data_IF_804662513657
#
_entry.id   IF_804662513657
#
_cell.length_a   1.000
_cell.length_b   1.000
_cell.length_c   1.000
_cell.angle_alpha   90.00
_cell.angle_beta   90.00
_cell.angle_gamma   90.00
#
_symmetry.space_group_name_H-M   'P 1'
#
loop_
_entity.id
_entity.type
_entity.pdbx_description
1 polymer ?
#
# COMPACT_ATOMS: atom_id res chain seq x y z
N UNK A 1 -42.99 -56.77 80.45
CA UNK A 1 -42.30 -55.56 80.30
C UNK A 1 -41.65 -55.13 79.37
N UNK A 2 -41.71 -56.25 78.84
CA UNK A 2 -40.12 -56.39 77.55
C UNK A 2 -40.68 -55.99 75.74
N UNK A 3 -41.99 -56.04 75.60
CA UNK A 3 -42.06 -55.63 74.44
C UNK A 3 -41.91 -54.33 73.95
N UNK A 4 -42.73 -53.33 74.59
CA UNK A 4 -43.17 -51.74 74.07
C UNK A 4 -41.79 -51.03 74.20
N UNK A 5 -40.53 -51.46 74.76
CA UNK A 5 -39.37 -51.11 74.18
C UNK A 5 -38.78 -51.37 72.81
N UNK A 6 -39.47 -52.53 72.23
CA UNK A 6 -38.79 -52.81 70.98
C UNK A 6 -39.60 -52.25 70.16
N UNK A 7 -40.65 -51.79 70.28
CA UNK A 7 -41.70 -50.41 69.14
C UNK A 7 -41.46 -49.11 69.16
N UNK A 8 -40.33 -48.65 70.23
CA UNK A 8 -40.59 -47.36 71.19
C UNK A 8 -38.87 -47.46 69.72
N UNK A 9 -38.15 -48.26 70.14
CA UNK A 9 -36.49 -48.05 69.54
C UNK A 9 -37.00 -48.26 68.02
N UNK A 10 -38.09 -49.37 67.22
CA UNK A 10 -38.18 -49.48 65.77
C UNK A 10 -38.91 -48.16 65.11
N UNK A 11 -39.61 -47.24 66.31
CA UNK A 11 -39.86 -46.12 65.58
C UNK A 11 -39.19 -44.86 65.82
N UNK A 12 -38.07 -45.08 66.34
CA UNK A 12 -36.88 -43.82 66.41
C UNK A 12 -35.70 -44.50 64.80
N UNK A 13 -35.81 -45.25 65.39
CA UNK A 13 -35.10 -45.76 64.03
C UNK A 13 -35.63 -45.38 62.96
N UNK A 14 -36.83 -45.83 62.47
CA UNK A 14 -37.55 -45.29 61.46
C UNK A 14 -37.45 -44.09 61.00
N UNK A 15 -37.70 -43.04 62.19
CA UNK A 15 -37.87 -41.40 62.13
C UNK A 15 -36.34 -41.32 61.36
N UNK A 16 -35.51 -42.04 62.16
CA UNK A 16 -34.21 -41.61 62.22
C UNK A 16 -33.73 -41.78 60.67
N UNK A 17 -34.12 -42.60 59.98
CA UNK A 17 -34.27 -43.43 58.59
C UNK A 17 -34.92 -42.21 57.65
N UNK A 18 -36.29 -41.94 57.92
CA UNK A 18 -36.85 -40.88 57.30
C UNK A 18 -36.10 -39.25 57.43
N UNK A 19 -35.52 -39.12 58.34
CA UNK A 19 -34.72 -37.99 58.97
C UNK A 19 -33.53 -37.92 57.98
N UNK A 20 -32.76 -38.83 57.49
CA UNK A 20 -31.21 -39.25 56.65
C UNK A 20 -31.50 -39.36 55.41
N UNK A 21 -33.06 -39.76 54.81
CA UNK A 21 -33.38 -39.86 53.64
C UNK A 21 -33.38 -38.11 53.09
N UNK A 22 -34.68 -37.51 54.46
CA UNK A 22 -34.90 -36.14 53.74
C UNK A 22 -33.59 -35.04 53.85
N UNK A 23 -32.65 -35.63 54.95
CA UNK A 23 -31.22 -34.76 54.59
C UNK A 23 -30.62 -35.07 53.35
N UNK A 24 -30.60 -36.40 52.56
CA UNK A 24 -29.55 -36.77 51.81
C UNK A 24 -30.27 -36.39 50.46
N UNK A 25 -31.53 -36.31 50.37
CA UNK A 25 -32.58 -36.05 49.44
C UNK A 25 -32.69 -33.96 49.30
N UNK A 26 -31.92 -33.40 49.92
CA UNK A 26 -31.99 -31.83 50.18
C UNK A 26 -30.79 -31.51 49.26
N UNK A 27 -29.73 -32.28 48.57
CA UNK A 27 -28.17 -32.03 48.06
C UNK A 27 -28.64 -31.68 46.77
N UNK A 28 -29.01 -30.59 46.48
CA UNK A 28 -28.83 -30.06 45.00
C UNK A 28 -27.96 -30.58 44.48
N UNK A 29 -27.66 -30.80 43.36
CA UNK A 29 -26.45 -30.61 42.08
C UNK A 29 -25.74 -29.41 42.13
N UNK A 30 -24.21 -29.07 42.57
CA UNK A 30 -23.95 -27.60 42.07
C UNK A 30 -23.77 -27.42 40.54
N UNK A 31 -24.10 -26.33 39.84
CA UNK A 31 -24.10 -25.92 38.67
C UNK A 31 -23.77 -24.14 38.69
N UNK A 32 -23.13 -23.98 37.54
CA UNK A 32 -22.38 -23.19 37.29
C UNK A 32 -23.46 -22.09 36.69
N UNK A 33 -23.76 -21.06 36.51
CA UNK A 33 -25.19 -20.08 36.16
C UNK A 33 -24.36 -18.83 36.08
N UNK A 34 -25.18 -18.61 34.74
CA UNK A 34 -25.20 -17.10 34.66
C UNK A 34 -26.41 -16.39 34.63
N UNK A 35 -26.79 -15.22 34.84
CA UNK A 35 -27.71 -14.50 34.36
C UNK A 35 -27.77 -13.97 32.86
N UNK A 36 -29.07 -14.56 32.27
CA UNK A 36 -29.23 -13.28 30.96
C UNK A 36 -29.42 -11.57 31.02
N UNK A 37 -28.28 -10.90 30.60
CA UNK A 37 -28.22 -9.73 30.73
C UNK A 37 -28.29 -9.30 29.47
N UNK A 38 -28.97 -7.89 29.40
CA UNK A 38 -28.70 -7.22 28.15
C UNK A 38 -26.97 -6.98 27.94
N UNK A 39 -26.94 -6.47 26.98
CA UNK A 39 -25.32 -6.44 26.32
C UNK A 39 -25.29 -5.82 24.57
N UNK A 40 -24.14 -5.78 24.35
CA UNK A 40 -23.75 -5.38 22.56
C UNK A 40 -23.44 -6.35 22.29
N UNK A 41 -24.07 -7.33 21.09
CA UNK A 41 -23.66 -8.04 20.65
C UNK A 41 -22.66 -7.90 19.71
N UNK A 42 -21.43 -7.97 19.21
CA UNK A 42 -20.51 -7.77 18.08
C UNK A 42 -19.96 -8.97 17.10
N UNK A 43 -20.34 -8.77 16.26
CA UNK A 43 -19.66 -10.06 15.12
C UNK A 43 -18.31 -9.56 14.67
N UNK A 44 -17.06 -10.03 14.75
CA UNK A 44 -15.94 -10.04 13.90
C UNK A 44 -14.97 -10.72 12.99
N UNK A 45 -14.62 -10.30 11.74
CA UNK A 45 -13.82 -10.93 11.31
C UNK A 45 -12.54 -10.36 11.64
N UNK A 46 -11.48 -11.56 12.18
CA UNK A 46 -10.10 -11.36 12.23
C UNK A 46 -9.40 -11.82 11.72
N UNK A 47 -8.26 -11.20 11.57
CA UNK A 47 -7.16 -11.54 10.35
C UNK A 47 -5.84 -10.76 10.66
N UNK A 48 -5.05 -11.04 10.37
CA UNK A 48 -3.57 -10.64 10.27
C UNK A 48 -3.09 -9.86 9.25
N UNK A 49 -2.60 -8.41 9.40
CA UNK A 49 -2.71 -7.28 8.79
C UNK A 49 -0.95 -7.04 8.88
N UNK A 50 -0.53 -5.81 7.41
CA UNK A 50 0.72 -5.17 7.36
C UNK A 50 0.47 -3.71 7.63
N UNK A 51 0.99 -3.14 8.25
CA UNK A 51 1.52 -1.95 8.02
C UNK A 51 2.09 -1.62 6.80
N UNK A 52 1.62 -0.39 6.36
CA UNK A 52 2.53 0.16 4.73
C UNK A 52 2.21 1.58 4.91
N UNK A 53 3.07 2.17 4.62
CA UNK A 53 2.81 3.65 3.94
C UNK A 53 1.85 3.91 2.84
N UNK A 54 0.56 4.76 3.16
CA UNK A 54 -0.23 5.05 2.16
C UNK A 54 0.21 5.41 1.03
N UNK A 55 1.41 5.98 1.04
CA UNK A 55 1.60 6.24 -0.26
C UNK A 55 3.55 6.31 -0.32
N UNK A 56 3.83 4.84 -0.60
CA UNK A 56 5.48 4.26 -0.99
C UNK A 56 5.78 4.89 -2.69
N UNK A 57 7.01 5.05 -2.47
CA UNK A 57 7.46 5.37 -4.57
C UNK A 57 8.59 4.38 -4.67
N UNK A 58 8.79 3.29 -5.25
CA UNK A 58 9.99 2.77 -5.82
C UNK A 58 10.97 4.06 -6.61
N UNK A 59 11.61 4.32 -6.55
CA UNK A 59 12.72 5.09 -7.37
C UNK A 59 13.60 3.82 -7.91
N UNK A 60 13.25 3.84 -9.29
CA UNK A 60 14.18 2.29 -10.28
C UNK A 60 15.18 3.20 -11.29
N UNK A 61 16.40 2.72 -11.42
CA UNK A 61 17.76 2.99 -12.36
C UNK A 61 16.63 3.27 -13.61
N UNK A 62 17.19 4.52 -14.33
CA UNK A 62 16.12 4.41 -16.04
C UNK A 62 17.17 4.30 -16.52
N UNK A 63 18.81 4.01 -16.52
CA UNK A 63 19.59 3.62 -17.23
C UNK A 63 20.55 2.75 -16.94
N UNK A 64 21.52 1.80 -17.51
CA UNK A 64 22.72 1.20 -17.13
C UNK A 64 23.46 2.31 -16.63
N UNK A 65 23.89 1.58 -15.31
CA UNK A 65 25.22 2.71 -14.72
C UNK A 65 25.91 2.02 -13.24
N UNK A 66 26.87 2.49 -13.00
CA UNK A 66 27.28 2.05 -11.90
C UNK A 66 26.72 2.97 -10.13
N UNK A 67 26.71 2.30 -9.51
CA UNK A 67 26.88 3.40 -8.39
C UNK A 67 27.75 3.16 -7.55
N UNK A 68 27.82 4.65 -7.84
CA UNK A 68 29.67 5.36 -7.35
C UNK A 68 28.87 5.73 -5.93
N UNK A 69 28.12 6.31 -5.43
CA UNK A 69 27.87 6.86 -3.46
C UNK A 69 26.55 6.78 -3.46
N UNK A 70 26.31 6.16 -2.08
CA UNK A 70 25.30 6.47 -1.32
C UNK A 70 25.26 7.41 -0.49
N UNK A 71 23.83 8.63 -0.43
CA UNK A 71 23.98 9.71 0.27
C UNK A 71 23.32 9.67 1.73
N UNK A 72 22.56 8.37 1.43
CA UNK A 72 21.39 8.37 2.28
C UNK A 72 21.34 7.25 2.71
N UNK A 73 20.85 6.51 3.86
CA UNK A 73 20.71 5.07 4.80
C UNK A 73 19.05 4.73 4.63
N UNK A 74 18.59 3.23 4.87
CA UNK A 74 17.39 3.02 5.18
C UNK A 74 17.04 3.67 7.04
N UNK A 75 16.22 4.41 6.78
CA UNK A 75 15.75 4.88 8.00
C UNK A 75 15.95 6.41 8.18
N UNK A 76 16.80 7.20 6.80
CA UNK A 76 16.55 8.43 7.00
C UNK A 76 15.67 8.92 6.47
N UNK A 77 15.22 10.34 6.91
CA UNK A 77 13.68 11.09 6.27
C UNK A 77 14.28 11.84 5.01
N UNK A 78 13.81 11.92 4.08
CA UNK A 78 13.91 12.72 3.04
C UNK A 78 12.59 13.70 2.50
N UNK A 79 13.29 14.30 1.55
CA UNK A 79 12.44 15.83 0.99
C UNK A 79 12.58 15.20 -0.77
N UNK A 80 11.35 15.73 -1.47
CA UNK A 80 11.47 16.30 -2.53
C UNK A 80 12.45 16.47 -3.16
N UNK A 81 13.01 16.18 -4.47
CA UNK A 81 14.76 16.48 -5.72
C UNK A 81 15.96 16.41 -4.52
N UNK A 82 15.63 15.74 -3.04
CA UNK A 82 16.94 15.43 -2.30
C UNK A 82 17.62 14.11 -3.27
N UNK A 83 19.19 14.50 -3.49
CA UNK A 83 20.09 13.02 -3.99
C UNK A 83 19.76 11.90 -2.99
N UNK A 84 19.67 10.97 -3.17
CA UNK A 84 19.70 9.90 -2.68
C UNK A 84 20.76 9.02 -2.52
N UNK A 85 21.43 8.60 -4.48
CA UNK A 85 22.38 7.93 -4.88
C UNK A 85 22.86 8.88 -6.14
N UNK A 86 23.96 8.86 -6.36
CA UNK A 86 25.25 9.65 -7.29
C UNK A 86 25.18 7.91 -8.07
N UNK A 87 24.80 8.12 -9.36
CA UNK A 87 25.05 6.89 -10.43
C UNK A 87 26.49 7.19 -10.95
N UNK A 88 26.98 6.21 -12.34
CA UNK A 88 27.90 6.66 -13.19
C UNK A 88 28.34 5.79 -14.07
N UNK A 89 27.82 6.42 -15.49
CA UNK A 89 27.74 5.76 -16.67
C UNK A 89 29.09 6.07 -17.34
N UNK A 90 29.98 5.08 -17.86
CA UNK A 90 31.49 5.68 -18.47
C UNK A 90 30.74 5.60 -19.91
N UNK A 91 29.61 5.19 -20.67
CA UNK A 91 29.24 4.98 -21.55
C UNK A 91 28.81 6.57 -22.17
N UNK A 92 28.01 6.60 -21.41
CA UNK A 92 27.31 8.46 -21.55
C UNK A 92 28.46 9.48 -21.22
N UNK A 93 29.47 9.46 -20.33
CA UNK A 93 29.85 10.53 -20.37
C UNK A 93 30.94 10.44 -21.56
N UNK A 94 31.42 9.16 -22.21
CA UNK A 94 31.97 9.39 -23.40
C UNK A 94 31.40 9.84 -24.46
N UNK A 95 30.22 9.54 -24.54
CA UNK A 95 29.28 10.07 -25.62
C UNK A 95 29.02 11.40 -25.56
N UNK A 96 28.58 11.84 -24.73
CA UNK A 96 28.57 12.76 -24.16
C UNK A 96 29.28 14.26 -24.82
N UNK A 97 31.00 13.77 -24.60
CA UNK A 97 32.26 14.27 -24.93
C UNK A 97 32.88 14.48 -25.95
N UNK A 98 32.03 13.21 -26.38
CA UNK A 98 32.59 13.17 -28.30
C UNK A 98 31.70 14.02 -28.65
N UNK A 99 30.14 13.90 -28.48
CA UNK A 99 29.18 15.02 -28.85
C UNK A 99 29.62 16.29 -29.03
N UNK A 100 30.05 16.50 -28.00
CA UNK A 100 30.82 18.08 -27.67
C UNK A 100 31.82 18.43 -28.42
N UNK A 101 32.65 17.42 -28.37
CA UNK A 101 33.99 17.92 -29.15
C UNK A 101 33.81 17.65 -30.51
N UNK A 102 32.39 17.26 -31.77
CA UNK A 102 32.39 17.31 -33.00
C UNK A 102 31.49 18.72 -32.52
N UNK A 103 30.41 19.07 -31.84
CA UNK A 103 30.07 20.25 -32.02
C UNK A 103 31.19 21.53 -31.81
N UNK A 104 31.75 21.56 -31.05
CA UNK A 104 33.00 22.79 -31.05
C UNK A 104 33.88 22.98 -32.86
N UNK A 105 33.84 21.44 -33.28
CA UNK A 105 34.57 21.25 -34.45
C UNK A 105 33.33 22.01 -35.56
N UNK A 106 32.44 21.60 -35.33
CA UNK A 106 31.74 21.74 -36.50
C UNK A 106 31.42 23.36 -36.42
N UNK A 107 31.43 23.92 -35.15
CA UNK A 107 31.31 25.33 -35.28
C UNK A 107 32.45 26.60 -35.81
N UNK A 108 33.51 25.97 -35.36
CA UNK A 108 34.63 26.41 -36.07
C UNK A 108 34.97 26.38 -37.61
N UNK A 109 34.38 25.10 -38.12
CA UNK A 109 34.25 24.66 -39.61
C UNK A 109 33.35 25.82 -40.21
N UNK A 110 31.75 26.34 -39.29
CA UNK A 110 30.75 26.84 -39.79
C UNK A 110 31.55 28.90 -39.52
N UNK A 111 31.91 29.02 -38.72
CA UNK A 111 32.62 30.22 -38.44
C UNK A 111 34.09 30.31 -39.92
N UNK A 112 34.76 29.77 -40.14
CA UNK A 112 35.28 29.31 -41.12
C UNK A 112 34.68 29.59 -42.26
N UNK A 113 33.88 29.25 -42.69
CA UNK A 113 32.65 29.27 -43.79
C UNK A 113 31.76 31.13 -43.59
N UNK A 114 31.75 30.87 -42.46
CA UNK A 114 31.07 32.44 -42.41
C UNK A 114 32.26 33.60 -43.03
N UNK A 115 33.47 33.83 -42.40
CA UNK A 115 34.32 34.53 -43.08
C UNK A 115 34.77 34.60 -44.29
N UNK A 116 34.76 33.12 -44.96
CA UNK A 116 34.98 33.20 -46.49
C UNK A 116 33.86 33.51 -47.49
N UNK A 117 32.79 33.74 -46.77
CA UNK A 117 31.77 34.65 -47.21
C UNK A 117 31.86 36.02 -47.29
N UNK A 118 32.53 36.77 -46.27
CA UNK A 118 32.47 38.11 -46.01
C UNK A 118 33.97 38.18 -47.20
N UNK A 119 34.61 37.76 -47.13
CA UNK A 119 36.09 37.73 -47.78
C UNK A 119 35.33 37.78 -49.37
N UNK A 120 34.47 37.14 -50.00
CA UNK A 120 33.74 37.25 -51.51
C UNK A 120 33.51 38.37 -51.23
N UNK A 121 32.41 38.69 -50.42
CA UNK A 121 31.59 39.32 -50.43
C UNK A 121 32.30 41.00 -50.86
N UNK A 122 34.04 41.08 -49.97
CA UNK A 122 34.54 42.26 -49.74
C UNK A 122 34.92 42.45 -51.42
N UNK A 123 35.38 41.09 -51.85
CA UNK A 123 35.84 41.32 -53.27
C UNK A 123 34.61 41.39 -54.80
N UNK A 124 33.95 41.06 -54.06
CA UNK A 124 32.45 41.54 -54.82
C UNK A 124 32.31 43.02 -54.67
N UNK A 125 32.10 43.61 -53.92
CA UNK A 125 32.08 44.87 -53.65
C UNK A 125 33.13 46.02 -54.70
N UNK A 126 34.16 45.53 -54.69
CA UNK A 126 35.69 45.41 -55.49
C UNK A 126 35.37 45.34 -56.93
N UNK A 127 34.93 44.39 -57.51
CA UNK A 127 34.56 44.29 -58.59
C UNK A 127 33.17 45.06 -59.48
N UNK A 128 31.96 45.25 -58.38
CA UNK A 128 30.95 45.94 -58.83
C UNK A 128 31.48 47.37 -58.98
N UNK A 129 32.31 47.98 -57.80
CA UNK A 129 32.61 48.97 -58.23
C UNK A 129 33.89 49.15 -59.00
N UNK A 130 34.22 48.51 -59.75
CA UNK A 130 35.16 48.52 -61.10
C UNK A 130 33.88 48.13 -62.32
N UNK A 131 33.41 47.53 -62.30
CA UNK A 131 32.29 46.99 -63.41
C UNK A 131 31.27 48.40 -63.69
N UNK A 132 30.86 49.58 -62.14
CA UNK A 132 30.41 51.04 -62.67
C UNK A 132 31.46 51.48 -63.36
N UNK A 133 32.33 52.02 -63.23
CA UNK A 133 33.12 52.84 -63.58
C UNK A 133 33.63 52.11 -65.19
N UNK A 134 33.82 51.32 -65.43
CA UNK A 134 33.76 50.72 -66.95
C UNK A 134 32.60 50.77 -67.61
N UNK A 135 31.80 51.11 -67.31
CA UNK A 135 30.61 51.34 -67.81
C UNK A 135 30.22 52.63 -68.19
N UNK A 136 30.61 53.60 -67.46
CA UNK A 136 30.80 54.70 -67.55
C UNK A 136 31.30 55.29 -68.58
N UNK A 137 32.88 54.06 -68.74
CA UNK A 137 33.94 54.54 -69.93
C UNK A 137 33.26 54.19 -71.59
N UNK A 138 32.48 53.16 -71.11
CA UNK A 138 31.67 52.37 -72.29
C UNK A 138 31.08 53.07 -72.97
N UNK A 139 30.17 53.97 -72.22
CA UNK A 139 29.05 54.88 -72.72
C UNK A 139 29.57 56.37 -73.21
N UNK A 140 30.84 56.72 -72.82
CA UNK A 140 31.80 57.80 -73.32
C UNK A 140 32.80 57.27 -74.72
N UNK A 141 32.31 56.06 -74.72
CA UNK A 141 33.19 55.49 -75.70
C UNK A 141 34.95 55.39 -75.63
N UNK A 142 34.95 55.34 -74.51
CA UNK A 142 36.81 55.24 -73.99
C UNK A 142 37.22 53.65 -73.45
N UNK A 143 36.36 53.52 -73.43
CA UNK A 143 36.39 50.98 -73.41
C UNK A 143 35.72 50.47 -74.14
N UNK A 144 36.36 49.32 -74.65
CA UNK A 144 36.17 48.27 -75.94
C UNK A 144 34.97 47.41 -75.24
N UNK A 145 33.83 47.18 -75.81
CA UNK A 145 33.04 46.13 -74.85
C UNK A 145 33.22 45.32 -74.23
N UNK A 146 34.15 44.43 -75.09
CA UNK A 146 35.03 42.94 -74.21
C UNK A 146 35.69 43.07 -73.16
N UNK A 147 35.83 44.45 -72.88
CA UNK A 147 36.24 44.20 -71.50
C UNK A 147 34.99 44.99 -70.43
N UNK A 148 34.39 45.13 -70.79
CA UNK A 148 33.12 45.65 -69.97
C UNK A 148 32.03 44.48 -69.62
N UNK A 149 32.24 43.14 -71.01
CA UNK A 149 31.83 42.04 -70.93
C UNK A 149 32.60 41.22 -69.48
N UNK A 150 33.92 41.25 -69.69
CA UNK A 150 34.97 40.44 -68.91
C UNK A 150 34.33 40.89 -67.33
N UNK A 151 34.48 42.52 -67.13
CA UNK A 151 33.91 42.83 -65.44
C UNK A 151 32.55 41.83 -64.94
N UNK A 152 31.65 42.22 -66.29
CA UNK A 152 30.02 41.87 -65.45
C UNK A 152 30.21 39.98 -65.49
N UNK A 153 31.23 38.86 -65.56
CA UNK A 153 31.64 37.98 -66.09
C UNK A 153 31.74 37.84 -64.23
N UNK A 154 32.78 38.80 -63.93
CA UNK A 154 33.92 38.63 -62.94
C UNK A 154 32.48 38.78 -61.60
N UNK A 155 32.24 39.89 -61.96
CA UNK A 155 30.66 40.14 -60.48
C UNK A 155 29.95 38.76 -60.76
N UNK A 156 29.07 38.31 -62.00
CA UNK A 156 28.33 36.85 -61.77
C UNK A 156 29.17 35.86 -60.99
N UNK A 157 30.38 35.95 -61.81
CA UNK A 157 31.42 34.37 -61.27
C UNK A 157 31.25 34.74 -59.79
N UNK A 158 31.66 35.65 -58.83
CA UNK A 158 31.78 36.01 -57.25
C UNK A 158 30.38 35.73 -56.92
N UNK A 159 29.15 36.80 -57.16
CA UNK A 159 27.63 36.64 -56.75
C UNK A 159 27.36 34.50 -57.10
N UNK A 160 28.37 34.05 -57.66
CA UNK A 160 27.80 32.55 -57.65
C UNK A 160 28.76 31.92 -56.91
N UNK A 161 29.90 32.56 -56.79
CA UNK A 161 30.34 31.71 -55.57
C UNK A 161 30.00 31.96 -53.98
N UNK A 162 29.47 33.20 -54.31
CA UNK A 162 28.82 33.71 -52.74
C UNK A 162 27.41 32.37 -52.38
N UNK A 163 26.63 32.06 -53.56
CA UNK A 163 25.40 31.41 -52.99
C UNK A 163 25.97 30.22 -52.86
N UNK A 164 26.84 29.80 -53.55
CA UNK A 164 27.91 28.24 -53.06
C UNK A 164 28.09 28.17 -51.32
N UNK A 165 28.78 29.10 -51.29
CA UNK A 165 29.26 29.50 -50.19
C UNK A 165 28.18 29.50 -48.39
N UNK A 166 27.45 30.32 -49.46
CA UNK A 166 26.45 30.19 -48.22
C UNK A 166 25.08 28.92 -47.81
N UNK A 167 25.03 28.58 -49.72
CA UNK A 167 24.33 26.79 -49.17
C UNK A 167 25.19 25.94 -48.49
N UNK A 168 27.03 26.21 -47.66
CA UNK A 168 27.36 25.39 -46.93
C UNK A 168 27.64 25.85 -45.69
N UNK A 169 27.33 27.41 -45.72
CA UNK A 169 26.96 28.03 -44.07
C UNK A 169 25.77 27.30 -43.75
N UNK A 170 24.57 27.51 -44.36
CA UNK A 170 23.19 26.83 -44.11
C UNK A 170 23.09 25.58 -43.84
N UNK A 171 24.21 24.32 -44.44
CA UNK A 171 24.21 23.28 -43.96
C UNK A 171 25.05 23.05 -42.80
N UNK A 172 26.28 23.47 -42.50
CA UNK A 172 27.10 23.79 -41.23
C UNK A 172 25.85 23.93 -40.25
N UNK A 173 25.17 25.29 -40.21
CA UNK A 173 23.96 25.46 -38.93
C UNK A 173 23.30 24.50 -39.13
N UNK A 174 22.75 24.05 -39.94
CA UNK A 174 21.33 22.84 -39.84
C UNK A 174 22.60 21.52 -38.73
N UNK A 175 23.68 21.66 -39.21
CA UNK A 175 24.16 20.49 -38.42
C UNK A 175 24.51 20.54 -36.85
N UNK A 176 24.93 22.07 -36.65
CA UNK A 176 25.33 22.61 -35.17
C UNK A 176 23.95 22.55 -34.62
N UNK A 177 23.19 22.95 -35.49
CA UNK A 177 21.88 22.73 -34.20
C UNK A 177 21.44 21.07 -34.15
N UNK A 178 21.34 20.38 -34.76
CA UNK A 178 20.88 19.06 -34.82
C UNK A 178 22.00 18.70 -33.63
N UNK A 179 23.11 18.78 -33.17
CA UNK A 179 24.52 18.43 -32.66
C UNK A 179 24.07 18.95 -30.90
N UNK A 180 23.83 20.29 -31.22
CA UNK A 180 23.56 20.96 -29.87
C UNK A 180 22.13 20.18 -29.33
N UNK A 181 20.94 19.67 -29.88
CA UNK A 181 19.79 18.94 -29.61
C UNK A 181 20.27 17.54 -29.04
N UNK A 182 21.49 17.22 -29.69
CA UNK A 182 21.89 14.95 -29.44
C UNK A 182 22.36 15.69 -28.00
N UNK A 183 23.30 16.73 -27.82
CA UNK A 183 24.18 17.18 -26.44
C UNK A 183 23.07 17.44 -25.49
N UNK A 184 21.82 17.95 -25.74
CA UNK A 184 21.06 18.89 -24.92
C UNK A 184 19.76 17.14 -24.65
N UNK A 185 20.09 16.72 -25.22
CA UNK A 185 19.15 15.07 -24.59
C UNK A 185 20.22 14.33 -23.65
N UNK A 186 21.70 14.43 -24.36
CA UNK A 186 22.53 13.26 -23.65
C UNK A 186 22.82 13.82 -22.20
N UNK A 187 22.85 15.31 -21.73
CA UNK A 187 22.59 16.66 -20.75
C UNK A 187 21.51 15.94 -19.94
N UNK A 188 20.19 15.59 -20.71
CA UNK A 188 18.98 15.42 -19.57
C UNK A 188 19.45 14.19 -19.06
N UNK A 189 20.04 13.15 -20.09
CA UNK A 189 20.21 11.48 -19.22
C UNK A 189 21.13 11.81 -18.46
N UNK A 190 22.67 12.56 -18.27
CA UNK A 190 23.27 12.68 -17.32
C UNK A 190 22.61 13.08 -16.24
N UNK A 191 21.63 14.11 -16.06
CA UNK A 191 20.51 14.23 -14.67
C UNK A 191 19.89 13.24 -13.96
N UNK A 192 19.46 12.57 -14.68
CA UNK A 192 18.53 10.98 -14.19
C UNK A 192 20.48 9.86 -13.64
N UNK A 193 21.20 10.66 -13.61
CA UNK A 193 22.84 9.54 -12.78
C UNK A 193 22.42 10.18 -11.16
N UNK A 194 21.84 11.44 -11.57
CA UNK A 194 21.60 11.47 -9.92
C UNK A 194 20.10 11.17 -9.51
N UNK A 195 20.21 10.28 -9.03
CA UNK A 195 18.77 9.40 -8.44
C UNK A 195 18.08 10.20 -7.08
N UNK A 196 16.95 10.85 -7.21
CA UNK A 196 16.38 12.01 -6.15
C UNK A 196 15.05 11.06 -5.75
N UNK A 197 15.15 11.83 -4.46
CA UNK A 197 13.68 11.74 -4.38
C UNK A 197 12.16 12.05 -4.76
N UNK A 198 10.84 11.40 -5.31
CA UNK A 198 9.95 12.14 -5.63
C UNK A 198 8.84 12.43 -4.66
N UNK A 199 8.81 12.08 -3.31
CA UNK A 199 8.69 12.86 -2.25
C UNK A 199 8.88 12.80 -0.86
N UNK A 200 8.29 13.21 0.11
CA UNK A 200 8.85 14.00 1.66
C UNK A 200 8.77 12.29 2.13
N UNK A 201 9.50 11.69 3.28
CA UNK A 201 9.20 10.62 3.88
C UNK A 201 10.02 10.09 4.38
N UNK A 202 10.60 8.86 4.69
CA UNK A 202 11.27 8.32 5.31
C UNK A 202 12.36 6.92 3.83
N UNK A 203 13.29 6.32 4.14
CA UNK A 203 13.95 5.72 3.35
C UNK A 203 13.32 3.94 3.90
N UNK A 204 12.41 3.38 3.13
CA UNK A 204 12.08 2.23 3.82
C UNK A 204 13.07 0.94 3.09
N UNK A 205 13.62 0.82 1.78
CA UNK A 205 14.63 -0.20 1.83
C UNK A 205 15.69 0.54 0.60
N UNK A 206 16.72 0.18 0.58
CA UNK A 206 17.49 0.70 -0.27
C UNK A 206 18.86 -0.74 -0.58
N UNK A 207 18.34 -1.42 -1.68
CA UNK A 207 18.52 -3.02 -1.89
C UNK A 207 19.87 -2.54 -3.07
N UNK A 208 20.74 -1.58 -2.96
CA UNK A 208 21.70 -1.46 -3.52
C UNK A 208 23.37 -0.87 -2.81
N UNK A 209 23.95 -1.17 -3.37
CA UNK A 209 25.53 -1.28 -2.59
C UNK A 209 26.45 -0.37 -3.60
N UNK A 210 27.45 -0.14 -3.25
CA UNK A 210 28.53 1.22 -3.96
C UNK A 210 29.39 0.17 -4.73
N UNK A 211 29.59 0.63 -6.01
CA UNK A 211 30.05 -0.62 -6.72
C UNK A 211 29.34 -1.31 -7.66
N UNK A 212 27.73 -1.45 -7.24
CA UNK A 212 27.01 -2.30 -8.13
C UNK A 212 26.74 -1.62 -9.11
N UNK A 213 26.40 -2.52 -10.35
CA UNK A 213 25.94 -2.25 -11.34
C UNK A 213 24.58 -2.68 -11.78
N UNK A 214 23.57 -1.54 -11.82
CA UNK A 214 22.15 -1.68 -12.18
C UNK A 214 22.02 -1.61 -13.49
N UNK A 215 20.55 -1.65 -14.25
CA UNK A 215 20.10 -1.88 -15.26
C UNK A 215 19.15 -1.32 -15.07
N UNK A 216 18.32 -0.57 -15.84
CA UNK A 216 17.06 -0.32 -16.00
C UNK A 216 16.32 -0.90 -15.77
N UNK A 217 15.25 -0.45 -14.77
CA UNK A 217 14.28 -1.24 -13.75
C UNK A 217 14.57 -1.47 -12.44
N UNK A 218 16.22 -1.49 -11.98
CA UNK A 218 16.89 -1.70 -11.21
C UNK A 218 16.24 -1.20 -9.96
N UNK A 219 15.47 -1.42 -8.69
CA UNK A 219 15.14 -0.76 -8.00
C UNK A 219 16.30 -0.32 -6.66
N UNK A 220 16.00 0.77 -7.17
CA UNK A 220 17.43 1.62 -6.15
C UNK A 220 17.11 2.08 -4.90
N UNK A 221 15.81 2.45 -4.39
CA UNK A 221 15.69 3.04 -3.21
C UNK A 221 13.92 2.88 -2.99
N UNK A 222 13.18 2.28 -1.91
CA UNK A 222 12.03 2.54 -1.82
C UNK A 222 11.66 3.98 -0.65
N UNK A 223 10.57 5.15 -1.21
CA UNK A 223 10.42 5.93 -0.02
C UNK A 223 8.96 5.48 0.23
N UNK A 224 8.66 5.83 1.54
CA UNK A 224 7.28 5.55 2.21
C UNK A 224 7.18 7.15 2.68
N UNK A 225 5.60 7.85 2.39
CA UNK A 225 5.25 8.91 2.72
C UNK A 225 5.18 8.69 4.77
N UNK A 226 5.62 9.55 5.49
CA UNK A 226 5.82 9.37 7.15
C UNK A 226 4.08 9.99 7.56
N UNK A 227 3.52 10.56 6.27
CA UNK A 227 2.04 11.20 6.62
C UNK A 227 1.16 10.60 6.78
N UNK A 228 0.91 9.44 6.09
CA UNK A 228 -0.49 8.25 6.63
C UNK A 228 0.19 7.15 6.15
N UNK A 229 -0.30 6.32 7.31
CA UNK A 229 0.10 4.93 7.10
C UNK A 229 -1.30 4.17 7.49
N UNK A 230 -1.42 3.04 6.74
CA UNK A 230 -2.34 2.21 6.67
C UNK A 230 -1.80 0.96 6.86
N UNK A 231 -3.04 -0.10 7.13
CA UNK A 231 -3.07 -1.61 7.65
C UNK A 231 -3.37 -2.21 6.59
N UNK A 232 -2.88 -3.07 5.71
CA UNK A 232 -3.07 -3.94 4.44
C UNK A 232 -3.44 -5.15 5.45
N UNK A 233 -4.48 -6.02 5.01
CA UNK A 233 -4.98 -7.43 5.53
C UNK A 233 -5.62 -7.81 4.65
N UNK A 234 -5.61 -9.14 4.32
CA UNK A 234 -6.15 -10.53 3.34
C UNK A 234 -7.19 -11.14 3.80
N UNK A 235 -8.41 -10.74 3.73
CA UNK A 235 -9.59 -11.37 4.31
C UNK A 235 -9.77 -12.66 3.15
N UNK A 236 -10.55 -13.54 3.48
CA UNK A 236 -10.88 -14.70 2.88
C UNK A 236 -12.34 -14.35 1.90
N UNK A 237 -12.86 -14.40 0.79
CA UNK A 237 -13.27 -14.50 0.12
C UNK A 237 -14.98 -14.33 0.92
N UNK A 238 -15.21 -15.38 1.77
CA UNK A 238 -16.28 -15.87 2.15
C UNK A 238 -16.91 -14.97 3.06
N UNK A 239 -15.69 -14.29 3.80
CA UNK A 239 -16.07 -13.63 5.18
C UNK A 239 -16.19 -12.11 4.40
N UNK A 240 -16.01 -11.49 2.99
CA UNK A 240 -16.36 -10.65 1.95
C UNK A 240 -17.82 -10.33 2.05
N UNK A 241 -18.90 -10.81 2.03
CA UNK A 241 -20.05 -10.91 2.01
C UNK A 241 -20.63 -9.63 3.09
N UNK A 242 -20.02 -9.69 4.20
CA UNK A 242 -20.41 -8.98 5.85
C UNK A 242 -19.15 -8.08 5.98
N UNK A 243 -18.06 -7.65 4.86
CA UNK A 243 -17.33 -6.45 5.20
C UNK A 243 -17.90 -5.39 4.30
N UNK A 244 -17.78 -4.12 4.43
CA UNK A 244 -17.70 -3.27 3.70
C UNK A 244 -17.32 -1.99 4.71
N UNK A 245 -16.83 -1.47 3.23
CA UNK A 245 -16.39 0.04 3.51
C UNK A 245 -17.05 1.19 4.40
N UNK A 246 -16.15 1.43 5.52
CA UNK A 246 -16.72 2.94 6.50
C UNK A 246 -16.80 1.75 7.74
N UNK A 247 -16.60 0.32 7.85
CA UNK A 247 -16.95 -0.40 9.17
C UNK A 247 -15.71 -0.16 9.81
N UNK A 248 -15.72 0.17 11.29
CA UNK A 248 -14.77 0.17 11.95
C UNK A 248 -14.12 -1.08 12.85
N UNK A 249 -12.74 -0.96 12.56
CA UNK A 249 -11.97 -1.97 12.81
C UNK A 249 -11.02 -1.91 14.02
N UNK A 250 -10.68 -2.63 15.08
CA UNK A 250 -9.57 -2.52 15.92
C UNK A 250 -8.61 -3.22 15.29
N UNK A 251 -7.29 -2.55 16.01
CA UNK A 251 -6.33 -2.65 15.25
C UNK A 251 -5.26 -3.17 16.77
N UNK A 252 -4.45 -4.46 16.88
CA UNK A 252 -3.62 -4.40 18.09
C UNK A 252 -2.53 -5.21 17.27
N UNK A 253 -1.52 -5.37 18.50
CA UNK A 253 -0.13 -5.54 18.15
C UNK A 253 0.78 -5.35 19.08
N UNK A 254 1.96 -6.09 18.97
CA UNK A 254 2.51 -6.19 20.85
C UNK A 254 3.23 -5.38 21.33
N UNK A 255 4.01 -4.41 19.91
CA UNK A 255 4.05 -3.09 20.50
C UNK A 255 3.38 -2.07 20.95
N UNK A 256 1.92 -2.22 20.82
CA UNK A 256 1.17 -1.38 21.35
C UNK A 256 0.53 -1.49 22.90
N UNK A 257 1.13 -2.78 23.41
CA UNK A 257 0.65 -3.31 24.90
C UNK A 257 -0.79 -3.47 24.71
N UNK A 258 -1.36 -2.98 25.91
CA UNK A 258 -3.10 -3.13 26.10
C UNK A 258 -3.56 -1.93 25.21
N UNK A 259 -3.01 -1.09 24.43
CA UNK A 259 -3.77 -0.24 23.75
C UNK A 259 -4.17 -0.53 22.31
N UNK A 260 -5.36 -0.42 21.90
CA UNK A 260 -5.83 -0.91 20.53
C UNK A 260 -6.30 0.26 19.80
N UNK A 261 -5.99 0.85 18.53
CA UNK A 261 -5.90 1.81 17.44
C UNK A 261 -7.29 1.01 16.82
N UNK A 262 -7.88 2.50 16.18
CA UNK A 262 -8.98 2.24 15.68
C UNK A 262 -8.82 2.39 14.40
N UNK A 263 -9.64 2.00 13.32
CA UNK A 263 -9.64 2.76 11.94
C UNK A 263 -10.72 2.16 11.00
N UNK A 264 -11.11 3.22 10.30
CA UNK A 264 -12.12 2.32 9.13
C UNK A 264 -11.91 1.56 8.02
N UNK A 265 -12.25 0.61 7.62
CA UNK A 265 -11.96 0.06 6.22
C UNK A 265 -12.19 0.68 5.43
N UNK A 266 -11.09 1.51 4.70
CA UNK A 266 -10.98 2.41 3.56
C UNK A 266 -11.58 2.09 1.99
N UNK A 267 -10.81 1.02 1.91
CA UNK A 267 -10.54 0.27 0.71
C UNK A 267 -10.80 -0.96 0.78
N UNK A 268 -11.60 -1.86 -0.20
CA UNK A 268 -11.49 -3.26 -0.46
C UNK A 268 -11.50 -3.57 -2.27
N UNK A 269 -10.53 -3.98 -2.25
CA UNK A 269 -9.70 -4.20 -3.96
C UNK A 269 -10.76 -5.72 -4.18
N UNK A 270 -10.95 -5.29 -5.79
CA UNK A 270 -12.13 -5.99 -6.82
C UNK A 270 -11.80 -6.83 -6.87
N UNK A 271 -10.28 -7.26 -6.51
CA UNK A 271 -9.98 -8.87 -7.30
C UNK A 271 -9.84 -9.81 -5.84
N UNK A 272 -9.65 -11.02 -6.27
CA UNK A 272 -9.13 -12.10 -5.28
C UNK A 272 -7.81 -12.13 -5.60
N UNK A 273 -6.86 -12.64 -5.34
CA UNK A 273 -6.19 -13.63 -5.72
C UNK A 273 -5.86 -14.92 -4.84
N UNK A 274 -5.52 -15.97 -5.45
CA UNK A 274 -4.85 -17.28 -4.97
C UNK A 274 -3.51 -17.17 -3.73
N UNK A 275 -4.00 -17.68 -2.51
CA UNK A 275 -2.84 -17.70 -1.67
C UNK A 275 -2.79 -19.24 -0.77
N UNK A 276 -1.41 -19.71 -1.05
CA UNK A 276 -1.52 -21.08 0.00
C UNK A 276 -1.08 -21.00 0.75
N UNK A 277 -1.75 -21.46 1.74
CA UNK A 277 -1.88 -21.24 3.60
C UNK A 277 -0.71 -22.70 3.77
N UNK A 278 -0.41 -21.99 5.13
CA UNK A 278 0.94 -22.72 5.61
C UNK A 278 0.06 -24.75 5.85
N UNK A 279 -0.69 -24.81 5.41
CA UNK A 279 -0.81 -26.43 5.41
C UNK A 279 -1.70 -26.46 3.92
N UNK A 280 -0.87 -25.84 2.89
CA UNK A 280 -0.79 -26.56 1.33
C UNK A 280 -2.61 -26.05 0.80
N UNK A 281 -3.79 -25.43 1.30
CA UNK A 281 -4.72 -24.73 0.71
C UNK A 281 -4.62 -24.06 0.50
N UNK A 282 -4.92 -24.28 -0.88
CA UNK A 282 -5.32 -22.38 -2.04
C UNK A 282 -6.70 -22.04 -1.19
N UNK A 283 -6.53 -20.75 -0.85
CA UNK A 283 -7.53 -19.86 -0.22
C UNK A 283 -7.61 -18.81 -1.46
N UNK A 284 -8.83 -18.32 -1.49
CA UNK A 284 -8.91 -16.81 -2.52
C UNK A 284 -9.23 -15.90 -1.72
N UNK A 285 -8.43 -15.09 -1.12
CA UNK A 285 -8.29 -13.81 -0.32
C UNK A 285 -8.19 -12.32 -1.08
N UNK A 286 -8.59 -11.87 -0.61
CA UNK A 286 -8.93 -9.99 -1.13
C UNK A 286 -8.58 -9.20 -0.39
N UNK A 287 -7.39 -8.12 -0.44
CA UNK A 287 -6.94 -7.47 -0.20
C UNK A 287 -7.69 -6.32 0.46
N UNK A 288 -7.69 -5.67 1.72
CA UNK A 288 -8.35 -4.95 2.55
C UNK A 288 -7.81 -3.62 3.05
N UNK A 289 -7.73 -2.74 2.74
CA UNK A 289 -7.19 -1.33 3.63
C UNK A 289 -7.96 -0.76 4.71
N UNK A 290 -7.38 -0.57 5.84
CA UNK A 290 -7.63 0.01 7.00
C UNK A 290 -7.24 1.16 7.41
N UNK A 291 -7.56 2.38 7.23
CA UNK A 291 -6.89 3.62 7.15
C UNK A 291 -6.61 4.16 8.80
N UNK A 292 -5.56 4.33 9.43
CA UNK A 292 -5.42 4.45 10.69
C UNK A 292 -5.57 5.97 10.87
N UNK A 293 -6.11 6.13 12.14
CA UNK A 293 -6.44 7.22 12.51
C UNK A 293 -5.58 7.81 13.22
N UNK A 294 -4.26 7.18 14.22
CA UNK A 294 -3.32 7.39 14.62
C UNK A 294 -2.42 6.92 14.10
N UNK A 295 -0.76 7.07 14.09
CA UNK A 295 0.42 5.88 13.94
C UNK A 295 0.59 5.63 14.69
N UNK A 296 0.58 5.47 16.21
CA UNK A 296 1.43 5.15 17.14
C UNK A 296 2.28 4.28 17.44
N UNK A 297 3.24 4.98 17.06
CA UNK A 297 4.47 4.08 17.04
C UNK A 297 4.80 2.44 15.81
N UNK A 298 3.73 2.64 15.23
CA UNK A 298 3.80 1.64 13.98
C UNK A 298 4.31 2.11 12.94
N UNK A 299 5.37 1.28 12.59
CA UNK A 299 6.10 1.66 11.84
C UNK A 299 5.55 0.46 9.95
N UNK A 300 6.10 0.94 8.69
CA UNK A 300 5.66 0.15 7.29
C UNK A 300 6.51 -1.33 7.98
N UNK A 301 6.13 -2.19 7.43
CA UNK A 301 6.26 -3.48 7.54
C UNK A 301 5.82 -4.55 9.15
N UNK A 302 5.76 -3.42 10.30
CA UNK A 302 5.18 -4.64 11.25
C UNK A 302 3.47 -5.03 11.23
N UNK A 303 3.36 -6.06 11.37
CA UNK A 303 2.18 -7.17 11.76
C UNK A 303 1.20 -6.71 12.90
N UNK A 304 0.63 -6.48 12.41
CA UNK A 304 -0.81 -6.56 13.36
C UNK A 304 -1.63 -6.96 13.28
N UNK A 305 -2.65 -7.52 14.59
CA UNK A 305 -4.18 -8.10 14.20
C UNK A 305 -5.24 -6.88 13.98
N UNK A 306 -5.86 -7.63 12.86
CA UNK A 306 -6.76 -6.67 12.50
C UNK A 306 -8.21 -7.49 12.93
N UNK A 307 -9.17 -6.30 13.79
CA UNK A 307 -10.71 -7.06 13.83
C UNK A 307 -11.33 -6.20 13.70
N UNK A 308 -12.32 -6.78 12.00
CA UNK A 308 -13.21 -5.81 11.41
C UNK A 308 -14.73 -5.76 12.37
N UNK A 309 -15.13 -5.12 12.89
CA UNK A 309 -16.71 -5.10 12.86
C UNK A 309 -17.56 -5.37 11.86
N UNK A 310 -18.07 -6.61 11.91
CA UNK A 310 -19.14 -6.79 10.79
C UNK A 310 -20.62 -6.51 11.25
N UNK A 311 -20.69 -6.93 12.01
CA UNK A 311 -22.37 -6.49 12.68
C UNK A 311 -21.93 -6.11 14.89
N UNK A 312 -23.02 -5.08 14.50
CA UNK A 312 -23.45 -3.95 16.13
C UNK A 312 -24.76 -4.47 16.39
N UNK A 313 -25.31 -4.75 17.06
CA UNK A 313 -26.64 -4.76 17.58
C UNK A 313 -26.49 -4.49 19.22
N UNK A 314 -26.94 -3.54 19.87
CA UNK A 314 -27.40 -2.79 21.18
C UNK A 314 -28.51 -3.56 21.44
N UNK A 315 -28.45 -3.66 22.97
CA UNK A 315 -29.95 -3.99 23.93
C UNK A 315 -30.31 -5.35 23.69
N UNK A 316 -29.31 -6.59 23.08
CA UNK A 316 -29.85 -7.78 23.19
C UNK A 316 -29.58 -8.69 23.95
N UNK A 317 -30.66 -9.12 24.49
CA UNK A 317 -30.54 -11.08 25.34
C UNK A 317 -29.14 -11.42 25.08
N UNK A 318 -28.25 -11.60 25.62
CA UNK A 318 -26.78 -12.61 25.78
C UNK A 318 -27.14 -13.61 26.80
N UNK A 319 -26.49 -14.78 26.07
CA UNK A 319 -25.98 -15.38 26.76
C UNK A 319 -25.05 -16.52 26.25
N UNK A 320 -23.77 -16.96 27.58
CA UNK A 320 -22.70 -18.20 27.02
C UNK A 320 -23.14 -18.59 25.69
N UNK A 321 -22.43 -19.01 24.48
CA UNK A 321 -22.29 -20.01 24.10
C UNK A 321 -22.20 -21.82 24.38
N UNK A 322 -21.52 -21.71 25.47
CA UNK A 322 -21.92 -23.42 25.97
C UNK A 322 -22.85 -23.36 26.70
N UNK A 323 -24.07 -22.36 27.12
CA UNK A 323 -25.05 -22.66 27.69
C UNK A 323 -26.45 -23.02 27.08
N UNK A 324 -26.00 -23.06 25.64
CA UNK A 324 -27.06 -23.58 24.59
C UNK A 324 -26.29 -24.26 23.78
N UNK A 325 -27.41 -25.50 23.88
CA UNK A 325 -27.40 -27.12 23.23
C UNK A 325 -28.37 -27.17 22.13
N UNK A 326 -28.27 -27.84 20.76
CA UNK A 326 -28.56 -27.92 19.94
C UNK A 326 -29.64 -29.16 20.20
N UNK A 327 -30.61 -29.55 20.11
CA UNK A 327 -31.51 -30.88 20.26
C UNK A 327 -31.46 -31.43 19.10
N UNK A 328 -31.26 -32.85 18.72
CA UNK A 328 -32.25 -33.99 17.58
C UNK A 328 -33.07 -33.48 16.56
N UNK A 329 -33.71 -32.87 17.00
CA UNK A 329 -35.22 -32.70 16.32
C UNK A 329 -34.46 -30.75 15.63
N UNK A 330 -33.47 -30.38 15.60
CA UNK A 330 -32.55 -29.33 15.44
C UNK A 330 -33.37 -27.74 16.00
N UNK A 331 -34.08 -28.18 17.07
CA UNK A 331 -34.16 -26.51 17.90
C UNK A 331 -33.21 -26.59 18.99
N UNK A 332 -33.13 -24.83 19.91
CA UNK A 332 -32.08 -24.47 20.74
C UNK A 332 -32.74 -24.49 21.65
N UNK A 333 -32.44 -25.20 22.58
CA UNK A 333 -32.97 -25.72 24.21
C UNK A 333 -31.77 -24.53 25.17
N UNK A 334 -32.03 -24.21 26.28
CA UNK A 334 -30.92 -24.26 27.32
C UNK A 334 -32.17 -24.56 28.84
N UNK A 335 -30.80 -24.70 30.04
CA UNK A 335 -31.52 -25.32 31.60
C UNK A 335 -31.55 -23.79 31.86
N UNK A 336 -33.06 -23.49 32.36
CA UNK A 336 -33.53 -22.40 32.80
C UNK A 336 -33.16 -22.49 34.78
N UNK A 337 -32.61 -22.20 35.48
CA UNK A 337 -32.96 -22.16 36.86
C UNK A 337 -34.05 -21.17 37.43
N UNK A 338 -34.88 -22.11 37.86
CA UNK A 338 -36.76 -21.52 38.16
C UNK A 338 -36.68 -22.10 39.45
N UNK A 339 -36.45 -20.96 40.60
CA UNK A 339 -36.70 -21.04 42.50
C UNK A 339 -35.90 -23.05 42.81
N UNK A 340 -34.60 -22.81 42.06
CA UNK A 340 -33.82 -24.08 42.30
C UNK A 340 -34.06 -25.23 41.85
N UNK A 341 -34.87 -25.10 40.71
CA UNK A 341 -34.94 -26.25 40.07
C UNK A 341 -34.99 -26.09 38.19
N UNK A 342 -34.40 -27.31 37.58
CA UNK A 342 -34.37 -26.75 36.75
C UNK A 342 -35.36 -27.30 35.66
N UNK A 343 -35.29 -26.34 34.81
CA UNK A 343 -37.08 -26.24 33.59
C UNK A 343 -35.97 -25.83 32.13
N UNK A 344 -36.46 -27.18 31.44
CA UNK A 344 -35.77 -27.41 29.91
C UNK A 344 -36.33 -26.16 29.16
N UNK A 345 -36.16 -24.93 28.64
CA UNK A 345 -36.51 -24.30 27.63
C UNK A 345 -35.89 -23.87 26.56
N UNK A 346 -37.18 -24.43 25.54
CA UNK A 346 -36.77 -23.78 24.06
C UNK A 346 -36.22 -22.56 23.50
N UNK A 347 -35.60 -22.53 22.74
CA UNK A 347 -35.23 -20.83 22.32
C UNK A 347 -35.09 -20.36 21.10
N UNK A 348 -35.62 -19.27 20.54
CA UNK A 348 -34.68 -18.87 19.84
C UNK A 348 -33.88 -18.19 19.42
N UNK A 349 -33.13 -18.35 18.36
CA UNK A 349 -31.35 -17.90 18.76
C UNK A 349 -31.38 -16.78 17.05
N UNK A 350 -30.26 -15.42 17.61
CA UNK A 350 -30.37 -14.58 16.20
C UNK A 350 -28.58 -14.99 16.22
N UNK A 351 -27.96 -13.95 16.13
CA UNK A 351 -26.88 -13.70 15.78
C UNK A 351 -25.50 -14.89 16.48
N UNK A 352 -24.82 -15.30 16.37
CA UNK A 352 -23.44 -16.01 17.36
C UNK A 352 -22.18 -15.63 16.89
N UNK A 353 -21.13 -15.76 17.94
CA UNK A 353 -20.01 -15.49 18.04
C UNK A 353 -19.29 -16.53 18.79
N UNK A 354 -18.18 -16.42 18.89
CA UNK A 354 -17.17 -17.65 19.86
C UNK A 354 -17.42 -17.35 21.19
N UNK A 355 -18.22 -16.81 21.47
CA UNK A 355 -18.84 -16.40 23.34
C UNK A 355 -19.92 -16.30 23.52
N UNK A 356 -20.42 -15.78 22.90
CA UNK A 356 -21.61 -14.95 23.21
C UNK A 356 -22.67 -15.67 21.81
N UNK A 357 -24.13 -15.72 21.88
CA UNK A 357 -25.27 -15.98 21.44
C UNK A 357 -26.40 -14.80 21.82
N UNK A 358 -27.18 -14.23 20.61
CA UNK A 358 -28.13 -13.13 20.72
C UNK A 358 -29.22 -14.05 20.92
N UNK A 359 -30.05 -14.26 22.27
CA UNK A 359 -31.10 -15.12 22.15
C UNK A 359 -32.40 -13.77 21.79
N UNK A 360 -33.26 -14.58 20.82
CA UNK A 360 -34.45 -13.46 20.38
C UNK A 360 -35.59 -13.81 21.38
N UNK A 361 -35.99 -15.07 21.61
CA UNK A 361 -36.82 -15.72 22.35
C UNK A 361 -36.86 -16.91 23.30
N UNK A 362 -37.89 -16.83 24.58
CA UNK A 362 -37.57 -18.00 25.04
C UNK A 362 -37.50 -17.40 26.80
N UNK A 363 -36.35 -16.11 26.67
CA UNK A 363 -35.62 -16.07 27.90
C UNK A 363 -35.91 -14.39 28.19
N UNK A 364 -35.92 -14.31 29.11
CA UNK A 364 -36.10 -12.88 29.93
C UNK A 364 -35.14 -12.48 30.53
N UNK A 365 -34.56 -10.97 30.49
CA UNK A 365 -33.71 -10.67 31.35
C UNK A 365 -33.60 -10.64 33.21
N UNK A 366 -32.69 -11.36 33.05
CA UNK A 366 -32.46 -11.60 35.24
C UNK A 366 -32.95 -12.81 34.88
N UNK A 367 -33.18 -13.78 33.93
CA UNK A 367 -33.58 -14.99 34.73
C UNK A 367 -32.20 -16.01 34.43
N UNK A 368 -31.82 -16.84 35.74
CA UNK A 368 -31.09 -17.74 35.60
C UNK A 368 -30.49 -19.09 34.71
N UNK A 369 -29.69 -19.18 33.86
CA UNK A 369 -29.21 -20.13 33.37
C UNK A 369 -28.44 -21.12 33.60
N UNK A 370 -27.87 -22.42 33.18
CA UNK A 370 -26.87 -23.08 33.44
C UNK A 370 -26.22 -22.79 32.44
N UNK A 371 -24.64 -22.29 32.93
CA UNK A 371 -23.68 -22.60 31.71
C UNK A 371 -23.06 -22.79 31.36
N UNK A 372 -23.50 -24.41 31.34
CA UNK A 372 -23.06 -26.08 30.86
C UNK A 372 -23.92 -26.24 30.13
N UNK A 373 -24.55 -26.38 28.97
CA UNK A 373 -25.86 -26.66 28.70
C UNK A 373 -25.60 -27.75 28.11
N UNK A 374 -24.25 -28.77 27.92
CA UNK A 374 -24.19 -30.07 27.83
C UNK A 374 -24.56 -31.18 29.28
N UNK A 375 -24.83 -30.69 30.68
CA UNK A 375 -25.39 -31.43 31.25
C UNK A 375 -26.72 -31.97 31.10
N UNK A 376 -26.53 -33.27 31.50
CA UNK A 376 -27.56 -34.28 31.62
C UNK A 376 -28.67 -34.16 32.58
N UNK A 377 -28.80 -32.99 33.43
CA UNK A 377 -29.70 -32.72 34.07
C UNK A 377 -31.21 -32.85 33.54
N UNK A 378 -32.25 -33.41 34.61
CA UNK A 378 -33.11 -34.07 34.22
C UNK A 378 -34.45 -33.03 34.58
N UNK A 379 -35.11 -32.44 33.81
CA UNK A 379 -36.43 -31.39 34.85
C UNK A 379 -36.87 -31.60 36.12
N UNK A 380 -37.07 -30.42 36.56
CA UNK A 380 -37.42 -30.63 37.92
C UNK A 380 -36.69 -31.07 38.78
N UNK A 381 -35.18 -31.16 38.66
CA UNK A 381 -34.17 -31.70 39.30
C UNK A 381 -34.01 -30.64 40.15
N UNK A 382 -33.60 -30.61 41.77
CA UNK A 382 -32.78 -29.65 42.64
C UNK A 382 -31.63 -29.50 42.45
N UNK A 383 -31.11 -27.73 41.99
CA UNK A 383 -29.64 -27.67 41.79
C UNK A 383 -29.46 -26.63 42.76
N UNK A 384 -28.10 -25.89 42.83
CA UNK A 384 -27.56 -25.72 44.19
C UNK A 384 -26.72 -24.48 42.71
N UNK A 385 -26.93 -23.17 42.68
CA UNK A 385 -25.98 -22.15 41.92
C UNK A 385 -25.23 -21.70 42.56
N UNK A 386 -23.83 -21.86 41.28
CA UNK A 386 -22.32 -21.39 41.61
C UNK A 386 -22.68 -19.85 40.44
N UNK A 387 -22.22 -18.62 40.80
CA UNK A 387 -21.96 -17.64 40.25
C UNK A 387 -20.69 -17.45 39.61
#
# INVERSE_FOLDING_TARGET
MKSKKAWIIGGIILAAVIAIAAIMGSGGEEVEAVKASRGTFVLKVEETGYVEAANDREVQATLAAQVRELLVETGDKVVPGQVLIKLFSPELTTETESTRSQLVRTESELQAAELSVQSIRLELEQAENDLARKKTLLQSGALAQAEYEQAQLQVDKLKKSISQQEVSVSGLNKQVASLGAVLNSLEEKAGELQVISPISGTILDLPVKVGQVVSPGTMLAQVGSDSQLEVKTELLSDDLGRVKTGQTTQITAPILGDRALTGPVSKIYPRAHEKTSALGIIQRRVPVIIALNQAANLQPGYEVRVAIETLRKEDVILLPRESIRLTEDGHYRVLVVNEGRIEERLIEIGEKNQQWVEVTKGIKVGETVVRDGSLELKEGSRVKTVY
#
